data_IF_933637636908
#
_entry.id   IF_933637636908
#
_cell.length_a   1.000
_cell.length_b   1.000
_cell.length_c   1.000
_cell.angle_alpha   90.00
_cell.angle_beta   90.00
_cell.angle_gamma   90.00
#
_symmetry.space_group_name_H-M   'P 1'
#
loop_
_entity.id
_entity.type
_entity.pdbx_description
1 polymer ?
#
# COMPACT_ATOMS: atom_id res chain seq x y z
N UNK A 1 -8.48 6.40 -23.91
CA UNK A 1 -7.78 6.03 -23.38
C UNK A 1 -7.55 7.28 -22.10
N UNK A 2 -7.42 7.20 -20.98
CA UNK A 2 -7.10 8.31 -19.95
C UNK A 2 -5.65 8.02 -19.88
N UNK A 3 -4.66 9.17 -20.77
CA UNK A 3 -3.37 8.69 -20.95
C UNK A 3 -2.70 9.44 -19.74
N UNK A 4 -3.23 9.37 -19.00
CA UNK A 4 -2.19 10.59 -16.77
C UNK A 4 -3.06 10.25 -15.88
N UNK A 5 -2.52 9.36 -15.15
CA UNK A 5 -2.47 9.24 -13.31
C UNK A 5 -1.26 10.35 -12.65
N UNK A 6 -1.81 10.89 -11.54
CA UNK A 6 -0.33 11.43 -11.02
C UNK A 6 -0.19 10.64 -9.61
N UNK A 7 1.05 9.88 -9.48
CA UNK A 7 1.36 9.72 -8.31
C UNK A 7 2.28 10.20 -7.50
N UNK A 8 2.30 11.26 -6.44
CA UNK A 8 2.81 12.20 -5.65
C UNK A 8 2.71 13.37 -6.33
N UNK A 9 2.15 14.17 -7.45
CA UNK A 9 2.35 14.76 -8.48
C UNK A 9 2.54 15.24 -9.72
N UNK A 10 3.24 13.46 -10.06
CA UNK A 10 4.12 12.80 -11.03
C UNK A 10 3.25 12.59 -12.12
N UNK A 11 2.98 12.76 -13.30
CA UNK A 11 2.39 12.32 -14.26
C UNK A 11 3.12 11.35 -15.00
N UNK A 12 2.31 9.95 -14.68
CA UNK A 12 2.06 8.77 -15.46
C UNK A 12 1.51 8.58 -17.20
N UNK A 13 2.37 9.37 -18.20
CA UNK A 13 2.14 9.08 -19.31
C UNK A 13 2.30 7.70 -20.09
N UNK A 14 1.26 6.94 -20.65
CA UNK A 14 1.76 5.53 -21.41
C UNK A 14 1.51 6.27 -22.68
N UNK A 15 2.59 6.07 -23.40
CA UNK A 15 2.70 6.04 -24.99
C UNK A 15 3.84 4.72 -25.24
N UNK A 16 3.49 4.04 -25.66
CA UNK A 16 4.24 2.81 -26.89
C UNK A 16 5.06 3.27 -27.50
N UNK A 17 6.27 3.20 -27.32
CA UNK A 17 7.75 3.06 -28.39
C UNK A 17 8.06 2.18 -28.37
N UNK A 18 8.34 1.44 -29.53
CA UNK A 18 9.57 0.14 -30.00
C UNK A 18 10.76 0.92 -30.14
N UNK A 19 11.86 0.26 -28.90
CA UNK A 19 13.22 0.49 -29.25
C UNK A 19 13.90 -0.32 -30.35
N UNK A 20 14.90 0.98 -30.91
CA UNK A 20 16.27 0.32 -31.63
C UNK A 20 17.23 -0.02 -30.75
N UNK A 21 18.05 -0.98 -31.47
CA UNK A 21 19.36 -1.43 -30.21
C UNK A 21 20.16 -0.64 -29.77
N UNK A 22 20.75 -0.42 -29.31
CA UNK A 22 21.93 0.57 -28.56
C UNK A 22 23.34 0.26 -28.25
N UNK A 23 24.27 0.46 -28.63
CA UNK A 23 25.41 -0.87 -28.58
C UNK A 23 26.24 -0.49 -27.04
N UNK A 24 26.38 -1.90 -26.99
CA UNK A 24 27.12 -2.65 -25.04
C UNK A 24 28.38 -1.95 -25.35
N UNK A 25 28.58 -1.78 -23.74
CA UNK A 25 29.59 -1.21 -23.20
C UNK A 25 29.59 -1.60 -21.37
N UNK A 26 31.12 -2.30 -21.27
CA UNK A 26 31.26 -3.51 -20.60
C UNK A 26 31.07 -2.57 -18.83
N UNK A 27 30.67 -3.60 -18.25
CA UNK A 27 30.10 -3.62 -16.81
C UNK A 27 31.49 -3.70 -15.58
N UNK A 28 31.92 -2.89 -14.61
CA UNK A 28 32.87 -3.13 -13.46
C UNK A 28 32.27 -3.95 -12.25
N UNK A 29 33.03 -4.78 -11.81
CA UNK A 29 32.94 -5.68 -10.78
C UNK A 29 32.49 -6.02 -9.97
N UNK A 30 31.34 -6.85 -9.62
CA UNK A 30 30.72 -6.83 -8.33
C UNK A 30 31.37 -7.60 -7.14
N UNK A 31 31.53 -7.21 -5.70
CA UNK A 31 31.78 -7.88 -4.54
C UNK A 31 31.09 -8.72 -4.39
N UNK A 32 31.47 -10.60 -4.12
CA UNK A 32 31.26 -11.66 -3.13
C UNK A 32 29.80 -11.58 -2.42
N UNK A 33 29.96 -12.90 -2.98
CA UNK A 33 29.10 -14.29 -2.38
C UNK A 33 27.91 -13.93 -1.62
N UNK A 34 26.64 -14.37 -2.05
CA UNK A 34 25.26 -14.59 -1.20
C UNK A 34 25.65 -15.94 -0.27
N UNK A 35 24.92 -15.92 0.77
CA UNK A 35 24.45 -17.40 1.36
C UNK A 35 24.06 -18.85 0.39
N UNK A 36 24.69 -19.71 0.37
CA UNK A 36 24.63 -20.63 -0.67
C UNK A 36 23.73 -22.21 -0.48
N UNK A 37 22.45 -20.89 0.53
CA UNK A 37 21.35 -22.53 0.65
C UNK A 37 19.86 -21.56 0.52
N UNK A 38 19.32 -21.85 -0.61
CA UNK A 38 17.65 -21.15 -0.50
C UNK A 38 17.14 -21.28 0.59
N UNK A 39 16.18 -20.41 1.39
CA UNK A 39 15.42 -21.16 2.12
C UNK A 39 14.29 -22.19 1.84
N UNK A 40 14.45 -23.29 2.22
CA UNK A 40 13.16 -24.21 1.56
C UNK A 40 12.43 -24.16 2.48
N UNK A 41 11.66 -23.11 2.65
CA UNK A 41 10.51 -23.33 2.97
C UNK A 41 9.33 -23.94 2.42
N UNK A 42 8.96 -24.98 2.40
CA UNK A 42 7.52 -25.90 2.05
C UNK A 42 6.64 -24.32 1.25
N UNK A 43 6.32 -24.33 0.07
CA UNK A 43 4.81 -23.46 -0.45
C UNK A 43 3.83 -23.80 1.04
N UNK A 44 3.25 -23.15 2.02
CA UNK A 44 2.59 -22.46 2.49
C UNK A 44 1.05 -23.40 1.65
N UNK A 45 0.59 -24.54 1.92
CA UNK A 45 -0.91 -24.58 1.27
C UNK A 45 -1.98 -24.70 1.54
N UNK A 46 -1.52 -23.86 3.16
CA UNK A 46 -2.93 -23.53 4.30
C UNK A 46 -3.30 -22.48 3.84
N UNK A 47 -4.47 -21.91 4.22
CA UNK A 47 -5.06 -20.56 4.59
C UNK A 47 -4.33 -19.54 4.68
N UNK A 48 -4.52 -17.95 4.40
CA UNK A 48 -3.43 -16.78 4.75
C UNK A 48 -3.12 -16.85 6.59
N UNK A 49 -2.59 -17.06 7.34
CA UNK A 49 -2.51 -16.74 8.51
C UNK A 49 -3.41 -15.98 9.58
N UNK A 50 -4.26 -15.77 10.39
CA UNK A 50 -4.84 -15.00 11.20
C UNK A 50 -3.82 -13.76 11.75
N UNK A 51 -3.56 -13.10 11.77
CA UNK A 51 -2.27 -11.96 12.04
C UNK A 51 -3.03 -11.46 13.54
N UNK A 52 -2.08 -11.12 14.41
CA UNK A 52 -1.69 -9.85 15.78
C UNK A 52 -0.97 -9.11 16.00
N UNK A 53 -0.49 -8.14 16.66
CA UNK A 53 0.12 -7.26 16.96
C UNK A 53 0.88 -7.87 18.47
N UNK A 54 1.74 -7.78 18.70
CA UNK A 54 2.56 -8.38 19.59
C UNK A 54 4.10 -7.70 19.82
N UNK A 55 4.02 -6.44 20.76
CA UNK A 55 4.96 -5.39 20.90
C UNK A 55 4.96 -5.00 19.70
N UNK A 56 6.40 -5.45 19.32
CA UNK A 56 6.64 -4.47 18.19
C UNK A 56 6.26 -5.52 16.82
N UNK A 57 5.68 -6.52 16.52
CA UNK A 57 5.87 -7.45 15.94
C UNK A 57 4.71 -7.79 15.18
N UNK A 58 4.56 -8.43 14.14
CA UNK A 58 3.32 -9.33 13.18
C UNK A 58 3.51 -10.48 14.26
N UNK A 59 2.22 -11.25 14.22
CA UNK A 59 2.55 -12.71 14.49
C UNK A 59 1.12 -13.15 14.13
N UNK A 60 1.55 -14.52 13.65
CA UNK A 60 0.39 -15.51 13.44
C UNK A 60 -0.31 -15.75 14.78
N UNK A 61 -1.62 -16.31 14.48
CA UNK A 61 -2.42 -16.83 15.83
C UNK A 61 -1.82 -17.75 16.32
N UNK A 62 -0.88 -18.83 15.86
CA UNK A 62 0.33 -18.81 16.84
C UNK A 62 1.35 -18.78 17.31
N UNK A 63 1.47 -17.58 17.06
CA UNK A 63 2.80 -16.96 17.96
C UNK A 63 4.30 -16.55 17.31
N UNK A 64 4.17 -17.06 15.65
CA UNK A 64 5.16 -17.00 15.02
C UNK A 64 5.26 -16.09 14.67
N UNK A 65 6.41 -14.56 14.69
CA UNK A 65 6.44 -13.47 13.85
C UNK A 65 6.76 -14.03 12.10
N UNK A 66 5.75 -12.71 11.68
CA UNK A 66 5.63 -12.84 10.65
C UNK A 66 5.39 -11.60 9.52
N UNK A 67 6.25 -11.92 8.27
CA UNK A 67 6.25 -10.54 7.65
C UNK A 67 5.35 -10.57 6.07
N UNK A 68 4.40 -9.44 6.15
CA UNK A 68 3.58 -9.09 4.83
C UNK A 68 4.51 -8.78 3.68
N UNK A 69 4.97 -9.58 3.06
CA UNK A 69 5.92 -9.55 1.97
C UNK A 69 5.34 -10.00 0.53
N UNK A 70 5.00 -8.75 -0.30
CA UNK A 70 4.03 -8.98 -1.35
C UNK A 70 4.22 -7.27 -2.56
N UNK A 71 3.09 -7.55 -2.90
CA UNK A 71 2.82 -6.38 -4.10
C UNK A 71 1.28 -5.64 -3.56
N UNK A 72 1.94 -4.93 -4.36
CA UNK A 72 0.08 -3.83 -4.75
C UNK A 72 -0.40 -4.54 -6.18
N UNK A 73 -1.71 -4.57 -6.23
CA UNK A 73 -2.45 -4.64 -7.13
C UNK A 73 -3.32 -3.62 -7.09
N UNK A 74 -3.01 -2.69 -8.19
CA UNK A 74 -3.80 -1.71 -8.48
C UNK A 74 -4.95 -1.71 -8.93
N UNK A 75 -5.97 -1.40 -9.23
CA UNK A 75 -7.14 -0.85 -10.13
C UNK A 75 -8.41 -0.82 -9.20
N UNK A 76 -8.79 -1.47 -7.99
CA UNK A 76 -9.85 -1.48 -7.22
C UNK A 76 -10.13 0.33 -7.32
N UNK A 77 -9.05 1.27 -6.77
CA UNK A 77 -9.42 2.43 -6.72
C UNK A 77 -9.37 3.61 -7.51
N UNK A 78 -9.44 2.76 -9.42
CA UNK A 78 -9.89 4.07 -9.74
C UNK A 78 -10.63 3.15 -11.58
N UNK A 79 -10.48 1.82 -11.38
CA UNK A 79 -10.83 1.50 -12.67
C UNK A 79 -13.13 1.63 -12.67
N UNK A 80 -13.61 1.94 -11.51
CA UNK A 80 -14.91 1.99 -11.12
C UNK A 80 -15.20 3.28 -11.91
N UNK A 81 -14.48 4.09 -11.95
CA UNK A 81 -14.75 5.79 -11.78
C UNK A 81 -14.27 6.07 -13.08
N UNK A 82 -13.31 5.38 -13.98
CA UNK A 82 -12.71 5.56 -15.28
C UNK A 82 -13.33 4.95 -16.44
N UNK A 83 -14.55 3.87 -16.08
CA UNK A 83 -15.24 2.88 -16.69
C UNK A 83 -14.44 2.07 -17.49
N UNK A 84 -13.89 1.65 -16.73
CA UNK A 84 -12.77 0.12 -16.74
C UNK A 84 -13.25 -0.82 -16.41
N UNK A 85 -14.35 -0.96 -15.84
CA UNK A 85 -15.10 -2.11 -15.20
C UNK A 85 -14.29 -2.23 -13.25
N UNK A 86 -14.23 -3.06 -12.72
CA UNK A 86 -13.45 -3.61 -11.69
C UNK A 86 -11.78 -3.77 -11.49
N UNK A 87 -11.63 -4.39 -12.50
CA UNK A 87 -10.44 -5.03 -12.39
C UNK A 87 -9.29 -4.75 -13.75
N UNK A 88 -9.78 -3.39 -14.25
CA UNK A 88 -8.94 -3.22 -15.65
C UNK A 88 -8.27 -3.69 -16.07
N UNK A 89 -9.14 -4.95 -17.01
CA UNK A 89 -9.06 -5.77 -17.59
C UNK A 89 -7.91 -6.97 -17.67
N UNK A 90 -7.54 -6.66 -16.45
CA UNK A 90 -6.81 -8.04 -15.34
C UNK A 90 -7.71 -8.58 -15.26
N UNK A 91 -7.28 -10.36 -14.77
CA UNK A 91 -7.82 -11.39 -14.18
C UNK A 91 -7.55 -11.44 -12.57
N UNK A 92 -8.26 -11.35 -11.57
CA UNK A 92 -8.09 -11.71 -10.12
C UNK A 92 -8.83 -13.46 -9.51
N UNK A 93 -7.78 -14.12 -10.63
CA UNK A 93 -8.39 -15.65 -10.55
C UNK A 93 -7.23 -16.35 -10.16
N UNK A 94 -7.32 -17.61 -10.05
CA UNK A 94 -6.95 -18.73 -9.61
C UNK A 94 -5.50 -18.77 -10.35
N UNK A 95 -5.23 -18.59 -11.54
CA UNK A 95 -3.92 -18.65 -12.19
C UNK A 95 -3.27 -17.44 -11.93
N UNK A 96 -3.84 -15.62 -11.72
CA UNK A 96 -2.92 -14.99 -11.21
C UNK A 96 -2.59 -15.38 -10.14
N UNK A 97 -3.56 -15.69 -9.30
CA UNK A 97 -2.77 -16.41 -8.11
C UNK A 97 -1.78 -17.22 -7.53
N UNK A 98 -1.75 -18.05 -8.91
CA UNK A 98 -0.71 -19.15 -9.08
C UNK A 98 0.85 -18.60 -9.31
N UNK A 99 0.64 -17.30 -10.00
CA UNK A 99 1.72 -16.45 -10.58
C UNK A 99 2.27 -15.75 -9.51
N UNK A 100 1.37 -14.94 -8.46
CA UNK A 100 1.93 -14.33 -7.48
C UNK A 100 2.70 -15.11 -6.75
N UNK A 101 2.56 -16.60 -5.95
CA UNK A 101 2.87 -17.61 -5.35
C UNK A 101 4.01 -18.04 -6.15
N UNK A 102 4.75 -17.90 -6.81
CA UNK A 102 6.06 -18.23 -7.82
C UNK A 102 7.00 -17.32 -7.74
N UNK A 103 6.55 -15.86 -7.05
CA UNK A 103 7.47 -15.07 -6.53
C UNK A 103 7.62 -15.19 -5.59
N UNK A 104 6.99 -16.01 -4.30
CA UNK A 104 7.03 -16.38 -2.93
C UNK A 104 6.37 -15.14 -2.27
N UNK A 105 5.05 -14.35 -2.66
CA UNK A 105 4.18 -13.25 -2.77
C UNK A 105 3.52 -14.01 -1.38
N UNK A 106 3.10 -13.37 -0.35
CA UNK A 106 2.41 -13.31 1.01
C UNK A 106 1.56 -12.29 1.07
N UNK A 107 2.02 -11.50 0.73
CA UNK A 107 0.51 -10.42 0.84
C UNK A 107 0.10 -9.45 -0.47
N UNK A 108 -0.91 -9.13 -0.33
CA UNK A 108 -1.55 -8.34 -1.55
C UNK A 108 -2.23 -7.14 -1.01
N UNK A 109 -1.66 -6.01 -1.52
CA UNK A 109 -2.52 -4.11 -0.95
C UNK A 109 -3.23 -4.31 -2.26
N UNK A 110 -4.64 -3.97 -1.83
CA UNK A 110 -5.48 -3.54 -3.05
C UNK A 110 -5.89 -2.41 -2.63
N UNK A 111 -5.94 -1.39 -3.42
CA UNK A 111 -6.57 -0.07 -3.63
C UNK A 111 -7.98 0.15 -3.55
N UNK A 112 -8.56 0.83 -2.65
CA UNK A 112 -9.91 0.63 -2.59
C UNK A 112 -10.54 1.87 -3.16
N UNK A 113 -11.67 2.16 -3.70
CA UNK A 113 -11.96 3.43 -3.66
C UNK A 113 -13.35 3.63 -2.93
N UNK A 114 -13.38 4.69 -2.13
CA UNK A 114 -14.29 4.99 -1.26
C UNK A 114 -15.61 5.08 -1.89
N UNK A 115 -16.39 5.76 -2.57
CA UNK A 115 -17.36 5.70 -4.40
C UNK A 115 -18.15 4.42 -4.19
N UNK A 116 -16.63 4.00 -4.88
CA UNK A 116 -17.53 3.07 -5.49
C UNK A 116 -17.85 1.76 -4.60
N UNK A 117 -17.49 1.90 -2.96
CA UNK A 117 -17.81 0.97 -2.26
C UNK A 117 -19.18 1.00 -1.77
N UNK A 118 -19.31 2.62 -1.24
CA UNK A 118 -20.47 2.89 -0.65
C UNK A 118 -21.81 3.00 -1.93
N UNK A 119 -21.24 2.84 -3.72
CA UNK A 119 -22.47 3.17 -4.15
C UNK A 119 -22.64 4.41 -4.32
N UNK A 120 -21.72 5.19 -4.30
CA UNK A 120 -22.12 7.10 -4.19
C UNK A 120 -21.71 7.21 -5.84
N UNK A 121 -20.44 6.73 -6.68
CA UNK A 121 -20.75 7.08 -8.14
C UNK A 121 -19.66 5.70 -8.42
N UNK A 122 -19.04 5.88 -9.72
CA UNK A 122 -18.47 5.01 -10.74
C UNK A 122 -19.51 3.85 -10.86
N UNK A 123 -19.01 2.72 -11.61
CA UNK A 123 -19.46 1.58 -12.25
C UNK A 123 -18.28 0.78 -12.09
N UNK A 124 -18.50 -0.54 -11.95
CA UNK A 124 -19.55 -1.49 -10.34
C UNK A 124 -19.18 -0.63 -9.54
N UNK A 125 -20.34 -0.44 -8.81
CA UNK A 125 -20.63 0.28 -7.29
C UNK A 125 -21.32 -0.62 -6.30
N UNK A 126 -21.79 0.04 -4.98
CA UNK A 126 -22.12 -0.71 -3.75
C UNK A 126 -21.95 -2.49 -4.20
N UNK A 127 -23.12 -2.78 -3.51
CA UNK A 127 -23.34 -4.68 -3.71
C UNK A 127 -21.95 -5.23 -4.58
N UNK A 128 -21.95 -4.99 -5.73
CA UNK A 128 -21.31 -5.37 -7.09
C UNK A 128 -20.20 -4.98 -6.89
N UNK A 129 -19.27 -4.38 -6.47
CA UNK A 129 -17.60 -3.50 -6.05
C UNK A 129 -17.83 -4.25 -4.62
N UNK A 130 -18.42 -4.48 -3.67
CA UNK A 130 -18.24 -5.47 -2.76
C UNK A 130 -17.93 -6.33 -2.37
N UNK A 131 -18.89 -7.13 -3.66
CA UNK A 131 -19.06 -8.23 -3.71
C UNK A 131 -17.47 -8.88 -4.46
N UNK A 132 -17.16 -8.36 -5.44
CA UNK A 132 -16.10 -7.98 -6.32
C UNK A 132 -14.92 -8.08 -5.17
N UNK A 133 -14.57 -6.95 -4.62
CA UNK A 133 -13.44 -7.26 -3.35
C UNK A 133 -14.03 -8.63 -2.64
N UNK A 134 -14.80 -9.06 -2.01
CA UNK A 134 -15.10 -10.28 -1.05
C UNK A 134 -14.07 -11.69 -2.07
N UNK A 135 -14.91 -11.77 -3.21
CA UNK A 135 -14.28 -12.73 -4.14
C UNK A 135 -13.13 -12.92 -4.32
N UNK A 136 -12.08 -11.31 -4.13
CA UNK A 136 -10.73 -11.47 -4.39
C UNK A 136 -9.93 -11.78 -2.64
N UNK A 137 -10.59 -11.01 -2.22
CA UNK A 137 -10.02 -11.60 -0.78
C UNK A 137 -10.24 -12.89 -0.12
N UNK A 138 -11.05 -13.41 -0.07
CA UNK A 138 -11.46 -14.96 0.25
C UNK A 138 -10.22 -15.47 -0.59
N UNK A 139 -10.55 -15.63 -2.43
CA UNK A 139 -9.19 -16.89 -3.03
C UNK A 139 -8.01 -16.06 -2.49
N UNK A 140 -7.38 -14.76 -2.26
CA UNK A 140 -5.78 -14.69 -1.66
C UNK A 140 -5.94 -15.65 -0.16
N UNK A 141 -6.55 -14.92 0.58
CA UNK A 141 -6.98 -15.94 1.64
C UNK A 141 -6.80 -17.60 1.54
N UNK A 142 -7.91 -18.18 0.65
CA UNK A 142 -7.23 -19.63 0.28
C UNK A 142 -6.11 -19.93 -0.35
N UNK A 143 -5.43 -18.82 -0.64
CA UNK A 143 -4.48 -19.50 -1.31
C UNK A 143 -2.64 -19.38 -0.40
N UNK A 144 -2.90 -19.08 0.95
CA UNK A 144 -2.37 -18.48 1.85
C UNK A 144 -1.69 -17.31 1.48
N UNK A 145 -2.59 -15.74 1.14
CA UNK A 145 -1.43 -14.40 0.97
C UNK A 145 -2.55 -13.99 1.62
N UNK A 146 -2.24 -13.17 2.59
CA UNK A 146 -3.11 -11.84 3.47
C UNK A 146 -3.29 -10.99 2.29
N UNK A 147 -4.49 -10.80 2.51
CA UNK A 147 -4.88 -8.95 1.32
C UNK A 147 -5.24 -7.95 2.86
N UNK A 148 -4.51 -6.83 2.11
CA UNK A 148 -4.21 -5.15 2.85
C UNK A 148 -5.40 -4.90 1.92
N UNK A 149 -6.34 -4.19 2.58
CA UNK A 149 -7.13 -3.54 1.81
C UNK A 149 -7.36 -1.75 2.26
N UNK A 150 -6.90 -0.76 1.64
CA UNK A 150 -6.34 0.00 1.40
C UNK A 150 -7.12 1.19 0.71
N UNK A 151 -7.99 1.81 1.58
CA UNK A 151 -8.48 3.32 1.21
C UNK A 151 -7.49 4.33 0.47
N UNK A 152 -7.85 4.09 -0.61
CA UNK A 152 -7.16 5.11 -1.52
C UNK A 152 -7.33 5.90 -2.21
N UNK A 153 -8.81 5.87 -2.54
CA UNK A 153 -9.10 7.26 -3.28
C UNK A 153 -10.52 7.37 -2.19
N UNK A 154 -10.57 8.84 -2.05
CA UNK A 154 -11.47 9.32 -0.94
C UNK A 154 -12.35 10.33 -1.44
N UNK A 155 -13.76 10.49 -1.12
CA UNK A 155 -14.89 11.55 -1.64
C UNK A 155 -14.30 13.13 -0.78
N UNK A 156 -14.23 14.15 -1.24
CA UNK A 156 -14.02 15.41 -1.02
C UNK A 156 -13.69 16.41 -1.92
N UNK A 157 -14.19 17.55 -2.46
CA UNK A 157 -13.49 18.49 -2.92
C UNK A 157 -12.20 19.02 -1.91
N UNK A 158 -11.04 19.34 -2.83
CA UNK A 158 -9.85 19.88 -2.94
C UNK A 158 -9.26 20.28 -3.67
N UNK A 159 -9.05 21.76 -3.76
CA UNK A 159 -8.76 22.43 -4.35
C UNK A 159 -7.44 23.23 -4.29
N UNK A 160 -6.88 23.00 -3.14
CA UNK A 160 -5.58 23.51 -2.27
C UNK A 160 -4.47 23.00 -2.75
N UNK A 161 -3.47 23.55 -1.87
CA UNK A 161 -1.55 23.14 -2.92
C UNK A 161 -1.22 21.62 -3.20
N UNK A 162 -1.22 20.95 -3.94
CA UNK A 162 -0.57 20.12 -4.51
C UNK A 162 -2.09 19.13 -4.98
N UNK A 163 -3.07 19.67 -5.24
CA UNK A 163 -4.22 19.00 -5.60
C UNK A 163 -4.33 18.48 -6.89
N UNK A 164 -4.74 17.11 -6.64
CA UNK A 164 -4.24 15.84 -7.91
C UNK A 164 -5.61 16.65 -8.93
N UNK A 165 -6.46 16.49 -8.40
CA UNK A 165 -8.06 17.07 -8.66
C UNK A 165 -9.23 17.87 -8.49
N UNK A 166 -9.98 18.77 -8.80
CA UNK A 166 -11.17 19.56 -7.72
C UNK A 166 -12.04 18.54 -7.91
N UNK A 167 -12.52 17.41 -8.78
CA UNK A 167 -13.62 16.58 -8.50
C UNK A 167 -13.80 15.96 -6.85
N UNK A 168 -15.30 16.60 -6.48
CA UNK A 168 -15.94 15.73 -5.12
C UNK A 168 -16.36 14.37 -5.03
N UNK A 169 -15.63 13.80 -6.10
CA UNK A 169 -16.04 12.20 -6.26
C UNK A 169 -14.69 11.80 -6.12
N UNK A 170 -14.72 10.55 -5.28
CA UNK A 170 -12.78 9.82 -5.09
C UNK A 170 -12.78 9.26 -6.72
N UNK A 171 -12.27 10.00 -7.57
CA UNK A 171 -11.52 10.13 -8.69
C UNK A 171 -10.29 10.65 -9.03
N UNK A 172 -9.57 10.82 -7.72
CA UNK A 172 -8.38 10.90 -7.38
C UNK A 172 -8.01 10.82 -5.84
N UNK A 173 -6.84 11.17 -5.65
CA UNK A 173 -6.14 10.92 -4.27
C UNK A 173 -6.65 12.46 -3.78
N UNK A 174 -7.13 12.70 -2.39
CA UNK A 174 -7.42 13.75 -1.72
C UNK A 174 -6.24 13.88 0.09
N UNK A 175 -6.08 15.08 0.20
CA UNK A 175 -4.41 15.64 1.07
C UNK A 175 -5.26 14.11 2.80
N UNK A 176 -6.74 14.14 3.19
CA UNK A 176 -7.05 13.59 4.09
C UNK A 176 -8.74 12.54 3.99
N UNK A 177 -9.32 11.91 4.30
CA UNK A 177 -10.52 11.65 4.43
C UNK A 177 -11.15 12.53 4.92
N UNK A 178 -12.31 12.71 4.33
CA UNK A 178 -13.60 13.10 4.91
C UNK A 178 -14.68 12.54 5.56
N UNK A 179 -14.77 13.29 6.79
CA UNK A 179 -15.56 12.91 7.77
C UNK A 179 -17.17 12.45 7.54
N UNK A 180 -17.70 13.08 6.23
CA UNK A 180 -18.60 12.99 5.70
C UNK A 180 -19.25 11.36 5.29
N UNK A 181 -17.90 10.53 4.44
CA UNK A 181 -18.09 9.57 4.15
C UNK A 181 -17.81 8.23 4.60
N UNK A 182 -15.85 8.57 5.04
CA UNK A 182 -14.73 7.81 5.53
C UNK A 182 -15.16 6.87 6.83
N UNK A 183 -16.09 7.70 7.63
CA UNK A 183 -16.09 6.32 8.86
C UNK A 183 -16.77 5.29 8.17
N UNK A 184 -18.05 5.54 7.69
CA UNK A 184 -19.16 4.78 6.72
C UNK A 184 -18.59 4.01 5.93
N UNK A 185 -17.50 4.06 5.26
CA UNK A 185 -16.58 3.13 4.50
C UNK A 185 -16.20 1.92 4.81
N UNK A 186 -15.20 2.49 6.22
CA UNK A 186 -14.32 1.87 7.21
C UNK A 186 -15.39 0.84 7.62
N UNK A 187 -16.50 1.36 8.64
CA UNK A 187 -17.70 0.86 8.90
C UNK A 187 -18.03 -0.39 7.87
N UNK A 188 -18.58 -0.19 6.78
CA UNK A 188 -18.88 -1.39 5.62
C UNK A 188 -17.93 -1.92 5.74
N UNK A 189 -16.26 -1.86 4.97
CA UNK A 189 -15.16 -2.78 4.96
C UNK A 189 -15.35 -3.51 6.26
N UNK A 190 -15.39 -2.83 7.30
CA UNK A 190 -15.09 -3.44 9.01
C UNK A 190 -16.06 -5.02 8.85
N UNK A 191 -17.49 -4.78 8.51
CA UNK A 191 -18.38 -4.88 8.52
C UNK A 191 -18.47 -6.57 7.57
N UNK A 192 -18.14 -6.17 6.56
CA UNK A 192 -17.47 -7.68 5.23
C UNK A 192 -16.53 -8.64 5.57
N UNK A 193 -15.65 -7.81 6.56
CA UNK A 193 -14.66 -8.36 6.85
C UNK A 193 -14.02 -8.71 8.11
N UNK A 194 -14.63 -8.25 9.33
CA UNK A 194 -14.85 -8.90 10.71
C UNK A 194 -14.80 -10.16 11.22
N UNK A 195 -14.12 -11.02 12.19
CA UNK A 195 -14.01 -12.26 11.96
C UNK A 195 -12.68 -12.70 11.05
N UNK A 196 -12.08 -12.68 9.94
CA UNK A 196 -10.95 -12.74 9.04
C UNK A 196 -9.98 -11.90 9.33
N UNK A 197 -9.38 -12.67 10.37
CA UNK A 197 -8.60 -11.74 10.87
C UNK A 197 -7.17 -11.99 9.79
N UNK A 198 -6.67 -12.65 8.97
CA UNK A 198 -6.13 -13.04 7.82
C UNK A 198 -6.21 -11.05 6.99
N UNK A 199 -6.95 -10.55 7.19
CA UNK A 199 -7.08 -9.36 6.38
C UNK A 199 -6.97 -8.01 7.28
N UNK A 200 -6.14 -7.31 6.80
CA UNK A 200 -5.19 -6.29 7.35
C UNK A 200 -6.17 -4.82 6.59
N UNK A 201 -6.45 -3.94 7.07
CA UNK A 201 -6.77 -2.70 6.81
C UNK A 201 -5.90 -1.32 6.74
N UNK A 202 -5.95 -1.03 5.87
CA UNK A 202 -4.90 0.27 5.75
C UNK A 202 -5.67 1.45 5.74
N UNK A 203 -5.73 2.34 6.30
CA UNK A 203 -6.92 3.03 6.80
C UNK A 203 -7.04 4.48 5.86
N UNK A 204 -5.79 4.95 5.36
CA UNK A 204 -5.60 5.90 4.28
C UNK A 204 -4.34 5.53 3.76
N UNK A 205 -4.19 5.84 2.83
CA UNK A 205 -2.99 5.67 1.69
C UNK A 205 -1.76 5.77 2.04
N UNK A 206 -2.09 7.87 1.80
CA UNK A 206 -1.00 8.62 1.89
C UNK A 206 -1.70 10.44 2.27
N UNK A 207 -1.64 9.96 3.38
CA UNK A 207 -2.07 11.68 3.87
C UNK A 207 -0.88 12.64 3.73
N UNK A 208 -1.48 13.70 3.22
CA UNK A 208 -0.31 14.70 3.49
C UNK A 208 -1.15 16.45 3.57
N UNK A 209 -1.63 16.21 4.81
CA UNK A 209 -2.36 17.25 5.15
C UNK A 209 -1.35 18.93 5.80
N UNK A 210 0.28 18.11 6.05
CA UNK A 210 1.57 18.94 6.17
C UNK A 210 1.62 19.76 4.27
N UNK A 211 1.36 19.02 3.28
CA UNK A 211 1.97 19.96 2.24
C UNK A 211 0.30 20.63 1.62
N UNK A 212 -0.99 20.36 2.66
CA UNK A 212 -2.14 21.26 2.35
C UNK A 212 -1.97 22.52 3.02
N UNK A 213 -1.49 22.48 4.16
CA UNK A 213 -1.34 23.34 5.29
C UNK A 213 0.11 24.41 5.02
N UNK A 214 0.73 24.19 3.44
CA UNK A 214 1.90 24.82 3.26
C UNK A 214 3.07 24.37 3.65
N UNK A 215 3.17 23.63 4.58
CA UNK A 215 4.63 22.94 5.44
C UNK A 215 4.76 23.98 6.97
N UNK A 216 3.49 25.40 6.85
CA UNK A 216 3.75 25.80 7.71
C UNK A 216 3.85 25.61 9.28
N UNK A 217 2.54 24.83 9.39
CA UNK A 217 3.17 24.08 10.85
C UNK A 217 2.65 22.46 11.13
N UNK A 218 4.09 22.33 11.57
CA UNK A 218 3.94 20.80 11.43
C UNK A 218 3.19 19.93 12.66
N UNK A 219 3.08 20.64 14.08
CA UNK A 219 2.28 19.88 14.61
C UNK A 219 0.93 20.12 14.72
N UNK A 220 -0.01 20.98 13.72
CA UNK A 220 -1.35 21.11 13.23
C UNK A 220 -1.09 20.34 12.05
N UNK A 221 -0.14 19.62 11.40
CA UNK A 221 -0.59 18.49 10.59
C UNK A 221 -0.77 17.44 11.46
N UNK A 222 0.17 16.95 12.10
CA UNK A 222 0.13 15.81 13.21
C UNK A 222 -1.16 15.81 13.83
N UNK A 223 -1.60 16.82 14.27
CA UNK A 223 -3.31 17.03 15.06
C UNK A 223 -3.61 16.61 13.98
N UNK A 224 -3.79 17.00 12.86
CA UNK A 224 -4.76 16.83 11.34
C UNK A 224 -4.84 15.08 11.58
N UNK A 225 -4.17 14.87 11.13
CA UNK A 225 -3.94 13.31 11.13
C UNK A 225 -4.66 12.65 11.98
N UNK A 226 -4.38 12.51 13.03
CA UNK A 226 -4.61 11.97 14.43
C UNK A 226 -5.97 12.39 14.69
N UNK A 227 -6.45 13.83 15.09
CA UNK A 227 -7.64 14.15 15.37
C UNK A 227 -8.40 14.49 14.02
N UNK A 228 -8.23 14.72 13.11
CA UNK A 228 -8.91 15.26 11.85
C UNK A 228 -9.96 16.88 12.57
N UNK A 229 -10.95 16.98 11.88
CA UNK A 229 -11.86 18.24 11.98
C UNK A 229 -11.88 19.08 11.01
N UNK A 230 -11.60 20.81 11.71
CA UNK A 230 -11.09 21.49 10.62
C UNK A 230 -9.51 21.82 10.44
N UNK A 231 -9.27 20.91 9.42
CA UNK A 231 -7.48 21.10 9.12
C UNK A 231 -7.30 22.62 8.01
N UNK A 232 -6.06 23.38 8.83
CA UNK A 232 -5.75 24.41 7.46
C UNK A 232 -5.29 23.84 5.81
N UNK A 233 -5.93 24.49 5.24
CA UNK A 233 -6.13 23.91 3.81
C UNK A 233 -6.83 22.96 3.29
N UNK A 234 -7.15 22.79 3.92
CA UNK A 234 -8.75 21.24 3.46
C UNK A 234 -10.06 22.30 3.93
N UNK A 235 -10.75 21.81 2.46
CA UNK A 235 -12.07 23.01 2.77
C UNK A 235 -13.42 21.98 3.50
N UNK A 236 -13.30 20.66 3.74
CA UNK A 236 -14.26 19.33 4.13
C UNK A 236 -13.62 19.34 5.22
N UNK A 237 -14.76 19.21 6.57
CA UNK A 237 -14.25 18.80 7.80
C UNK A 237 -13.47 17.02 7.33
N UNK A 238 -12.32 17.14 8.37
CA UNK A 238 -11.79 16.07 7.96
C UNK A 238 -11.90 14.73 9.15
N UNK A 239 -12.05 13.57 8.58
CA UNK A 239 -11.81 12.42 9.41
C UNK A 239 -10.35 11.95 9.90
N UNK A 240 -9.99 11.78 10.93
CA UNK A 240 -8.61 11.82 11.30
C UNK A 240 -8.27 10.16 11.71
N UNK A 241 -7.48 9.70 11.64
CA UNK A 241 -7.42 8.33 11.72
C UNK A 241 -7.69 8.27 13.28
N UNK A 242 -7.99 8.56 13.97
CA UNK A 242 -9.05 7.90 15.42
C UNK A 242 -9.93 7.88 15.02
N UNK A 243 -10.83 8.81 14.39
CA UNK A 243 -12.35 8.39 13.62
C UNK A 243 -12.54 7.09 12.73
N UNK A 244 -11.03 6.72 12.06
CA UNK A 244 -11.19 5.52 11.28
C UNK A 244 -10.80 4.48 11.83
N UNK A 245 -10.04 4.59 13.02
CA UNK A 245 -10.16 3.43 14.48
C UNK A 245 -11.11 2.87 14.94
N UNK A 246 -11.74 3.80 15.37
CA UNK A 246 -13.30 3.92 15.93
C UNK A 246 -14.19 3.61 15.19
N UNK A 247 -14.41 4.19 13.95
CA UNK A 247 -15.33 3.38 12.74
C UNK A 247 -15.12 1.66 12.86
N UNK A 248 -13.75 1.21 12.59
CA UNK A 248 -13.61 -0.23 12.62
C UNK A 248 -13.80 -1.24 13.95
N UNK A 249 -13.61 -0.16 14.70
CA UNK A 249 -13.80 -1.19 16.09
C UNK A 249 -15.19 -1.02 16.62
N UNK A 250 -15.93 -0.11 15.94
CA UNK A 250 -17.12 0.25 16.64
C UNK A 250 -18.06 -1.25 16.36
N UNK A 251 -17.59 -1.64 14.72
CA UNK A 251 -18.36 -3.15 14.25
C UNK A 251 -18.06 -4.46 14.80
N UNK A 252 -16.89 -4.23 15.91
CA UNK A 252 -16.51 -5.40 16.62
C UNK A 252 -15.42 -6.36 16.22
N UNK A 253 -14.79 -5.21 14.80
CA UNK A 253 -13.62 -5.84 14.17
C UNK A 253 -12.40 -5.77 14.85
N UNK A 254 -11.45 -6.90 14.77
CA UNK A 254 -10.51 -7.32 15.52
C UNK A 254 -9.01 -7.34 14.82
N UNK A 255 -9.62 -7.04 13.09
CA UNK A 255 -8.60 -6.84 11.97
C UNK A 255 -7.11 -5.90 12.29
N UNK A 256 -5.84 -6.47 12.17
CA UNK A 256 -4.67 -5.71 12.11
C UNK A 256 -5.27 -4.18 11.17
N UNK A 257 -4.59 -3.03 11.79
CA UNK A 257 -4.81 -1.34 11.34
C UNK A 257 -3.64 -1.69 10.99
N UNK A 258 -3.80 -1.04 9.56
CA UNK A 258 -2.20 -0.03 9.42
C UNK A 258 -2.66 1.38 9.26
N UNK A 259 -1.75 2.54 9.83
CA UNK A 259 -2.32 3.68 9.86
C UNK A 259 -0.71 4.57 9.54
N UNK A 260 -1.13 5.12 8.72
CA UNK A 260 -0.32 6.22 7.88
C UNK A 260 0.38 7.28 8.93
N UNK A 261 1.70 7.87 8.41
CA UNK A 261 2.45 9.05 9.21
C UNK A 261 1.52 10.30 7.91
N UNK A 262 3.00 11.19 7.92
CA UNK A 262 2.83 12.95 7.29
C UNK A 262 3.77 12.13 6.09
N UNK A 263 3.66 13.21 4.74
CA UNK A 263 4.08 13.79 3.80
C UNK A 263 3.70 12.57 2.52
N UNK A 264 2.64 11.45 2.24
CA UNK A 264 2.80 10.67 1.71
C UNK A 264 2.82 9.32 2.63
N UNK A 265 2.83 9.65 3.30
CA UNK A 265 3.51 8.35 4.32
C UNK A 265 4.74 7.72 4.48
N UNK A 266 5.41 8.81 4.16
CA UNK A 266 7.04 9.30 4.68
C UNK A 266 7.69 9.23 5.48
N UNK A 267 6.98 10.19 6.42
CA UNK A 267 7.37 10.65 7.45
C UNK A 267 6.75 10.32 8.67
N UNK A 268 7.70 9.69 9.60
CA UNK A 268 6.63 8.81 10.92
C UNK A 268 7.50 9.68 11.87
N UNK A 269 8.60 10.78 12.04
CA UNK A 269 9.00 11.39 12.96
C UNK A 269 8.36 11.46 14.28
N UNK A 270 6.95 11.84 14.46
CA UNK A 270 6.29 11.81 15.10
C UNK A 270 5.15 11.21 15.38
N UNK A 271 5.09 9.98 14.34
CA UNK A 271 4.10 8.84 14.99
C UNK A 271 4.09 8.21 16.27
N UNK A 272 4.48 7.93 17.06
CA UNK A 272 4.59 7.72 18.49
C UNK A 272 3.67 8.11 19.55
N UNK A 273 3.92 9.71 18.95
CA UNK A 273 3.33 10.86 19.88
C UNK A 273 2.17 11.01 19.10
N UNK A 274 1.27 11.12 18.06
CA UNK A 274 0.24 11.03 17.12
C UNK A 274 -0.40 10.26 17.06
N UNK A 275 0.16 8.70 17.40
CA UNK A 275 -0.52 7.53 16.99
C UNK A 275 -2.00 7.57 17.77
N UNK A 276 -3.00 7.19 16.78
CA UNK A 276 -4.46 6.74 17.22
C UNK A 276 -4.74 5.63 18.48
N UNK A 277 -5.70 5.87 19.32
CA UNK A 277 -5.74 5.17 20.68
C UNK A 277 -6.68 3.83 19.76
N UNK A 278 -6.25 2.18 19.89
CA UNK A 278 -6.34 1.08 19.58
C UNK A 278 -6.79 0.25 21.12
N UNK A 279 -8.20 0.47 20.99
CA UNK A 279 -8.39 -0.71 22.37
C UNK A 279 -7.28 -1.82 22.21
N UNK A 280 -7.32 -2.29 21.11
CA UNK A 280 -7.22 -3.73 20.87
C UNK A 280 -5.13 -4.11 20.56
N UNK A 281 -4.53 -2.78 20.64
CA UNK A 281 -3.33 -2.20 20.44
C UNK A 281 -2.89 -2.86 19.09
N UNK A 282 -3.54 -3.11 18.59
CA UNK A 282 -3.38 -3.54 16.95
C UNK A 282 -3.22 -3.02 15.77
N UNK A 283 -2.88 -1.89 16.18
CA UNK A 283 -2.24 -0.78 14.83
C UNK A 283 -0.29 -0.91 14.58
N UNK A 284 -0.54 -0.93 13.54
CA UNK A 284 0.78 -1.20 12.21
C UNK A 284 1.28 0.37 12.28
N UNK A 285 2.19 0.95 12.16
CA UNK A 285 2.79 1.76 11.09
C UNK A 285 2.73 1.46 9.70
N UNK A 286 2.31 2.16 8.48
CA UNK A 286 2.21 2.43 7.51
C UNK A 286 3.59 3.47 7.22
N UNK A 287 4.40 2.58 6.25
CA UNK A 287 5.52 3.51 5.73
C UNK A 287 5.57 3.53 4.03
N UNK A 288 5.34 4.92 2.88
CA UNK A 288 6.06 4.33 1.90
C UNK A 288 7.42 5.27 1.40
N UNK A 289 8.06 4.56 0.98
CA UNK A 289 9.46 4.89 0.41
C UNK A 289 9.38 4.60 -1.49
N UNK A 290 9.95 5.57 -2.03
CA UNK A 290 10.28 5.82 -3.14
C UNK A 290 11.94 6.76 -3.40
N UNK A 291 12.15 6.32 -4.10
CA UNK A 291 13.76 7.07 -4.78
C UNK A 291 13.96 8.55 -4.45
N UNK A 292 12.48 9.30 -5.14
CA UNK A 292 12.16 10.81 -4.70
C UNK A 292 11.20 11.25 -3.57
N UNK A 293 11.62 10.75 -2.66
CA UNK A 293 10.34 10.82 -0.85
C UNK A 293 12.24 12.00 -0.39
N UNK A 294 11.15 12.34 0.59
CA UNK A 294 12.39 13.13 1.98
C UNK A 294 13.32 12.21 2.27
N UNK A 295 12.63 10.95 3.21
CA UNK A 295 13.47 10.02 3.42
C UNK A 295 14.23 8.94 3.26
N UNK A 296 14.64 8.85 2.24
CA UNK A 296 15.29 7.85 1.12
C UNK A 296 16.82 7.46 1.29
N UNK A 297 17.12 7.78 2.78
CA UNK A 297 18.85 7.11 2.67
C UNK A 297 18.84 5.97 4.21
N UNK A 298 20.07 5.43 4.35
CA UNK A 298 19.82 4.15 5.36
C UNK A 298 19.87 5.28 6.85
N UNK A 299 20.73 6.41 6.93
CA UNK A 299 20.34 7.07 7.82
C UNK A 299 19.26 7.80 8.13
N UNK A 300 18.57 8.24 7.28
CA UNK A 300 17.09 8.78 7.64
C UNK A 300 16.39 7.55 8.10
N UNK A 301 16.31 6.47 7.90
CA UNK A 301 15.73 5.52 7.82
C UNK A 301 15.94 4.62 9.30
N UNK A 302 17.08 4.46 9.50
CA UNK A 302 17.41 4.44 11.20
C UNK A 302 16.84 5.01 12.10
N UNK A 303 16.82 6.72 11.65
CA UNK A 303 16.62 7.68 12.61
C UNK A 303 15.79 7.92 12.86
N UNK A 304 14.36 7.78 11.85
CA UNK A 304 12.61 7.67 12.33
C UNK A 304 12.40 6.61 11.63
N UNK A 305 12.55 5.76 10.77
CA UNK A 305 11.53 4.35 10.63
C UNK A 305 11.84 3.38 12.25
N UNK A 306 13.05 3.36 11.94
CA UNK A 306 13.66 2.34 13.08
C UNK A 306 13.61 3.30 14.41
N UNK A 307 13.31 3.89 15.00
CA UNK A 307 13.13 4.46 15.68
C UNK A 307 11.78 3.68 16.39
N UNK A 308 11.01 3.92 15.28
CA UNK A 308 9.06 3.94 15.37
C UNK A 308 9.24 1.98 15.74
N UNK A 309 9.84 1.59 14.70
CA UNK A 309 9.90 -0.26 14.47
C UNK A 309 10.88 -0.72 15.90
N UNK A 310 11.27 -0.07 16.57
CA UNK A 310 11.19 -0.28 18.19
C UNK A 310 10.24 -0.73 19.30
N UNK A 311 9.48 0.41 18.83
CA UNK A 311 8.46 0.51 19.83
C UNK A 311 7.06 0.14 18.95
N UNK A 312 6.80 0.18 17.78
CA UNK A 312 5.35 -0.72 17.27
C UNK A 312 5.63 -1.35 16.13
N UNK A 313 5.04 -2.44 15.67
CA UNK A 313 5.21 -2.95 14.07
C UNK A 313 5.44 -1.66 12.89
N UNK A 314 5.83 -2.10 12.20
CA UNK A 314 5.85 -1.50 11.04
C UNK A 314 5.50 -2.25 9.58
N UNK A 315 4.90 -1.65 8.81
CA UNK A 315 4.73 -1.93 7.18
C UNK A 315 5.04 -1.14 6.39
N UNK A 316 5.86 -1.58 4.86
CA UNK A 316 5.80 -0.74 4.10
C UNK A 316 5.05 -0.95 2.95
N UNK A 317 3.89 0.23 3.22
CA UNK A 317 2.89 -0.24 2.06
C UNK A 317 3.00 -0.13 0.38
N UNK A 318 4.06 0.45 0.81
CA UNK A 318 4.60 1.09 -0.79
C UNK A 318 6.18 1.42 -1.30
N UNK A 319 6.75 0.36 -1.98
CA UNK A 319 7.72 0.63 -2.35
C UNK A 319 8.04 0.78 -3.62
N UNK A 320 9.06 1.79 -4.08
CA UNK A 320 9.33 1.65 -5.54
C UNK A 320 10.36 2.72 -6.16
N UNK A 321 10.53 2.71 -7.43
CA UNK A 321 11.51 3.72 -7.99
C UNK A 321 11.25 4.17 -9.40
N UNK A 322 11.22 5.37 -9.64
CA UNK A 322 10.84 6.59 -11.00
C UNK A 322 11.91 5.81 -12.36
N UNK A 323 12.76 4.81 -11.97
CA UNK A 323 13.85 4.60 -12.77
C UNK A 323 13.96 3.22 -13.33
N UNK A 324 12.66 2.78 -13.35
CA UNK A 324 12.53 1.25 -14.10
C UNK A 324 14.01 -0.08 -13.46
N UNK A 325 15.04 0.61 -12.90
CA UNK A 325 16.17 -0.06 -12.06
C UNK A 325 15.41 -0.20 -11.12
N UNK A 326 16.66 -1.53 -10.03
CA UNK A 326 15.74 -1.97 -8.92
C UNK A 326 16.84 -1.51 -7.90
N UNK A 327 17.89 -1.01 -7.79
CA UNK A 327 19.00 -0.17 -7.25
C UNK A 327 18.84 0.52 -5.79
N UNK A 328 17.53 1.30 -5.62
CA UNK A 328 16.83 1.78 -5.03
C UNK A 328 16.27 1.28 -4.02
N UNK A 329 15.05 0.10 -4.21
CA UNK A 329 14.55 -1.00 -4.17
C UNK A 329 15.51 -2.28 -3.33
N UNK A 330 16.96 -2.05 -3.34
CA UNK A 330 17.43 -3.19 -3.11
C UNK A 330 17.65 -2.54 -1.70
N UNK A 331 17.76 -1.46 -1.83
CA UNK A 331 18.94 -0.73 -0.45
C UNK A 331 17.50 -0.52 0.60
N UNK A 332 16.46 -0.74 0.48
CA UNK A 332 14.52 -0.51 0.91
C UNK A 332 14.94 -1.53 1.55
N UNK A 333 14.54 -3.05 0.67
CA UNK A 333 14.26 -4.12 0.85
C UNK A 333 15.54 -4.72 1.97
N UNK A 334 16.74 -4.67 1.56
CA UNK A 334 17.97 -5.32 2.34
C UNK A 334 17.79 -4.29 3.93
N UNK A 335 17.48 -3.15 4.09
CA UNK A 335 17.30 -2.50 5.35
C UNK A 335 15.88 -3.25 5.95
N UNK A 336 14.73 -3.25 5.45
CA UNK A 336 13.24 -3.76 6.12
C UNK A 336 13.86 -5.96 6.60
N UNK A 337 14.68 -6.26 5.81
CA UNK A 337 14.67 -7.59 6.02
C UNK A 337 15.31 -7.84 7.29
N UNK A 338 16.66 -6.58 7.44
CA UNK A 338 17.33 -6.84 8.73
C UNK A 338 16.78 -6.20 10.19
N UNK A 339 15.48 -5.70 9.62
CA UNK A 339 14.70 -5.26 10.92
C UNK A 339 13.22 -6.73 11.11
N UNK A 340 13.50 -7.10 9.99
CA UNK A 340 12.43 -7.82 9.98
C UNK A 340 11.39 -7.23 9.55
N UNK A 341 10.58 -6.38 8.72
CA UNK A 341 9.76 -5.33 8.69
C UNK A 341 9.02 -5.94 7.08
N UNK A 342 7.82 -6.02 7.16
CA UNK A 342 7.28 -6.37 6.03
C UNK A 342 6.88 -5.13 4.88
N UNK A 343 6.69 -5.81 3.60
CA UNK A 343 6.07 -4.65 2.41
C UNK A 343 5.84 -4.91 1.10
N UNK A 344 5.34 -3.93 0.64
CA UNK A 344 4.88 -4.52 -0.63
C UNK A 344 5.18 -3.54 -1.39
N UNK A 345 5.70 -3.75 -2.71
CA UNK A 345 6.27 -3.44 -4.12
C UNK A 345 4.66 -2.95 -5.07
N UNK A 346 5.35 -1.50 -5.19
CA UNK A 346 4.16 -0.84 -6.46
C UNK A 346 4.78 -1.46 -7.86
N UNK A 347 4.06 -2.19 -8.91
CA UNK A 347 2.98 -2.94 -9.15
C UNK A 347 2.79 -3.95 -9.62
N UNK A 348 1.78 -4.65 -9.44
CA UNK A 348 1.31 -5.96 -10.08
C UNK A 348 0.52 -5.78 -11.14
N UNK A 349 0.65 -5.18 -12.07
CA UNK A 349 -0.30 -4.84 -13.00
C UNK A 349 0.53 -4.76 -14.32
N UNK A 350 0.28 -4.92 -15.36
CA UNK A 350 1.13 -5.15 -17.22
C UNK A 350 1.21 -3.97 -17.53
N UNK A 351 1.55 -2.57 -16.93
CA UNK A 351 1.28 -1.63 -17.61
C UNK A 351 2.46 -0.79 -18.55
N UNK A 352 3.92 -1.40 -18.58
CA UNK A 352 4.95 -1.36 -18.69
C UNK A 352 5.46 -0.28 -18.09
N UNK A 353 6.85 -0.43 -17.86
CA UNK A 353 7.79 0.45 -17.31
C UNK A 353 8.05 1.54 -17.60
N UNK A 354 7.24 2.18 -17.99
CA UNK A 354 7.45 3.77 -18.28
C UNK A 354 7.86 4.72 -17.10
N UNK A 355 7.42 4.30 -15.87
CA UNK A 355 7.51 5.72 -14.93
C UNK A 355 8.23 4.36 -13.56
N UNK A 356 8.86 3.54 -14.07
CA UNK A 356 9.50 2.47 -13.08
C UNK A 356 9.08 1.68 -11.90
N UNK A 357 7.59 1.75 -11.70
CA UNK A 357 7.30 1.34 -10.64
C UNK A 357 6.34 -0.25 -11.20
N UNK A 358 6.24 -0.81 -12.36
CA UNK A 358 5.73 -1.93 -12.72
C UNK A 358 6.52 -3.63 -12.90
N UNK A 359 5.93 -4.24 -11.85
CA UNK A 359 6.68 -5.87 -11.86
C UNK A 359 6.28 -6.42 -12.82
N UNK A 360 6.04 -6.29 -13.71
CA UNK A 360 5.16 -7.56 -14.37
C UNK A 360 4.84 -6.97 -16.20
N UNK A 361 4.90 -8.06 -17.22
CA UNK A 361 4.57 -7.41 -18.22
C UNK A 361 3.72 -8.89 -18.96
N UNK A 362 3.03 -9.28 -17.74
CA UNK A 362 1.95 -9.79 -18.13
C UNK A 362 1.23 -10.71 -16.83
N UNK A 363 -0.04 -11.15 -16.58
CA UNK A 363 -0.50 -11.77 -15.36
C UNK A 363 -0.83 -13.07 -15.47
N UNK A 364 0.92 -13.40 -15.99
CA UNK A 364 1.36 -14.93 -16.09
C UNK A 364 2.60 -14.56 -14.90
N UNK A 365 2.98 -13.26 -14.23
CA UNK A 365 3.58 -13.11 -13.75
C UNK A 365 5.26 -12.93 -14.13
N UNK A 366 5.33 -13.03 -15.38
CA UNK A 366 6.35 -12.50 -16.17
C UNK A 366 6.89 -11.18 -15.79
N UNK A 367 8.12 -10.89 -15.54
CA UNK A 367 8.75 -10.42 -14.67
C UNK A 367 9.15 -8.89 -15.73
N UNK A 368 9.02 -7.84 -15.33
CA UNK A 368 9.59 -6.58 -16.25
C UNK A 368 11.05 -6.75 -16.30
N UNK A 369 12.07 -6.34 -17.31
CA UNK A 369 13.47 -6.36 -16.94
C UNK A 369 14.07 -4.95 -16.21
N UNK A 370 14.77 -5.63 -15.41
CA UNK A 370 15.49 -5.24 -14.23
C UNK A 370 14.07 -4.89 -13.22
N UNK A 371 13.49 -3.72 -13.20
CA UNK A 371 12.80 -4.17 -11.74
C UNK A 371 12.18 -5.33 -11.21
N UNK A 372 11.46 -5.81 -12.58
CA UNK A 372 10.64 -6.86 -11.49
C UNK A 372 11.37 -7.83 -11.29
N UNK A 373 12.81 -8.30 -12.32
CA UNK A 373 13.69 -9.17 -12.44
C UNK A 373 14.10 -9.19 -10.82
N UNK A 374 14.75 -8.30 -10.52
CA UNK A 374 15.46 -7.97 -9.35
C UNK A 374 14.74 -7.94 -7.99
N UNK A 375 12.99 -7.26 -7.82
CA UNK A 375 12.24 -7.64 -6.75
C UNK A 375 11.70 -9.52 -6.61
N UNK A 376 11.87 -9.99 -7.84
CA UNK A 376 11.85 -11.63 -7.81
C UNK A 376 12.67 -12.10 -7.34
N UNK A 377 13.64 -11.99 -7.67
CA UNK A 377 15.21 -12.63 -6.96
C UNK A 377 15.34 -12.15 -5.93
N UNK A 378 15.10 -11.07 -5.31
CA UNK A 378 15.17 -10.79 -3.72
C UNK A 378 13.72 -11.58 -2.87
N UNK A 379 12.45 -11.69 -3.55
CA UNK A 379 11.42 -12.01 -2.59
C UNK A 379 11.70 -14.05 -2.44
N UNK A 380 12.61 -14.59 -3.82
CA UNK A 380 12.79 -16.14 -3.24
C UNK A 380 13.89 -16.03 -2.79
N UNK A 381 14.71 -14.88 -2.17
CA UNK A 381 15.60 -15.30 -1.45
C UNK A 381 15.32 -15.08 0.13
N UNK A 382 14.32 -14.59 0.51
CA UNK A 382 13.62 -14.57 1.70
C UNK A 382 12.50 -14.97 2.42
N UNK A 383 12.52 -14.98 3.44
CA UNK A 383 11.73 -16.15 4.23
C UNK A 383 10.74 -14.78 5.07
N UNK A 384 9.61 -14.95 3.93
CA UNK A 384 8.09 -14.52 4.90
C UNK A 384 7.44 -14.69 6.37
#
# INVERSE_FOLDING_TARGET
MPTAFSLNGTACTGSVSSPTPGPTTASPTAPTVPPTTPPTTPPNTGAAPALRVSGNQLQTASGATYRLLGVNRASGEFACVQGKGMWDSGPVDQASVNAMKTWNIRAVRIPLNEDCWLGLSGSPSGATYQQAVKDYVNLLVANGINPILDLHWTHGQYTGNISACADVNATCQKPMPSMQYTPQFWTGVANAFKGNNAVVFDLFNEPYPDASNNWSDMPAAWRCLRDGGTCTGISYEVAGMQDLVDAVRATGASNVLLVAGLTWTNDLTQWLTYKPNDPLNSIVASWHSYNFNACVTTSCWDSQIGAVAAQVPVHAGEIGQDTCAHNYIDQVMAWLDSKRIGYTAWTWNPWGCGSGNVLITDYNGTPTSTYGEGYKAHLLAVTP
#
